data_IF_602103411048
#
_entry.id   IF_602103411048
#
_cell.length_a   1.000
_cell.length_b   1.000
_cell.length_c   1.000
_cell.angle_alpha   90.00
_cell.angle_beta   90.00
_cell.angle_gamma   90.00
#
_symmetry.space_group_name_H-M   'P 1'
#
loop_
_entity.id
_entity.type
_entity.pdbx_description
1 polymer ?
#
# COMPACT_ATOMS: atom_id res chain seq x y z
N UNK A 1 0.55 7.27 15.71
CA UNK A 1 1.36 6.36 14.88
C UNK A 1 3.13 7.00 15.17
N UNK A 2 3.77 6.06 15.37
CA UNK A 2 5.36 6.83 15.09
C UNK A 2 6.35 5.98 14.30
N UNK A 3 7.28 6.34 14.14
CA UNK A 3 8.09 5.77 13.48
C UNK A 3 9.33 4.91 14.33
N UNK A 4 9.46 3.64 14.27
CA UNK A 4 10.18 3.06 14.94
C UNK A 4 11.36 3.32 14.94
N UNK A 5 12.18 3.96 14.14
CA UNK A 5 13.54 4.00 14.15
C UNK A 5 14.25 5.18 15.25
N UNK A 6 13.14 6.35 15.71
CA UNK A 6 13.60 7.87 16.50
C UNK A 6 12.59 7.98 17.39
N UNK A 7 11.32 6.95 17.33
CA UNK A 7 10.22 7.04 17.94
C UNK A 7 9.35 8.42 17.93
N UNK A 8 9.49 9.18 16.71
CA UNK A 8 9.24 10.74 16.69
C UNK A 8 7.61 10.52 15.97
N UNK A 9 6.44 10.95 16.81
CA UNK A 9 4.93 10.71 16.85
C UNK A 9 4.56 11.64 14.99
N UNK A 10 3.67 11.08 14.65
CA UNK A 10 2.73 11.55 13.25
C UNK A 10 1.67 12.24 13.96
N UNK A 11 1.58 13.54 13.47
CA UNK A 11 0.33 14.03 13.84
C UNK A 11 -0.78 13.94 12.77
N UNK A 12 -1.20 12.74 13.46
CA UNK A 12 -2.95 12.53 12.32
C UNK A 12 -4.31 13.98 12.23
N UNK A 13 -4.70 14.06 11.42
CA UNK A 13 -5.54 14.78 11.49
C UNK A 13 -6.71 14.53 10.95
N UNK A 14 -7.71 14.96 12.46
CA UNK A 14 -9.32 14.47 11.70
C UNK A 14 -10.13 15.60 10.51
N UNK A 15 -10.75 14.73 9.58
CA UNK A 15 -11.18 15.07 8.41
C UNK A 15 -12.29 15.93 9.14
N UNK A 16 -12.69 17.25 8.52
CA UNK A 16 -14.18 18.19 9.34
C UNK A 16 -15.21 17.31 8.16
N UNK A 17 -15.48 16.86 7.08
CA UNK A 17 -16.34 16.81 6.22
C UNK A 17 -17.04 15.22 6.06
N UNK A 18 -17.56 15.04 6.58
CA UNK A 18 -18.78 13.27 6.82
C UNK A 18 -19.52 13.55 5.89
N UNK A 19 -19.55 13.55 4.19
CA UNK A 19 -20.39 12.68 3.60
C UNK A 19 -20.33 11.88 2.62
N UNK A 20 -20.15 10.41 2.96
CA UNK A 20 -20.04 9.82 1.67
C UNK A 20 -21.30 8.98 1.77
N UNK A 21 -21.71 8.66 0.34
CA UNK A 21 -23.32 8.11 0.14
C UNK A 21 -22.55 6.70 -0.03
N UNK A 22 -23.49 5.37 1.10
CA UNK A 22 -23.02 4.21 0.84
C UNK A 22 -22.66 3.58 -0.30
N UNK A 23 -22.08 2.24 -0.46
CA UNK A 23 -21.40 1.84 -1.37
C UNK A 23 -20.55 2.44 -2.90
N UNK A 24 -20.40 4.10 -2.67
CA UNK A 24 -19.40 3.93 -3.15
C UNK A 24 -17.61 3.59 -3.66
N UNK A 25 -17.04 2.65 -3.45
CA UNK A 25 -16.02 2.27 -3.62
C UNK A 25 -15.25 2.67 -5.43
N UNK A 26 -14.62 3.94 -5.08
CA UNK A 26 -13.54 4.04 -6.52
C UNK A 26 -11.96 3.83 -5.31
N UNK A 27 -11.51 2.77 -5.22
CA UNK A 27 -10.03 2.55 -4.99
C UNK A 27 -10.00 3.38 -3.60
N UNK A 28 -8.41 2.93 -2.94
CA UNK A 28 -8.10 3.54 -1.98
C UNK A 28 -7.79 5.11 -2.03
N UNK A 29 -9.02 5.61 -1.96
CA UNK A 29 -9.09 7.22 -1.86
C UNK A 29 -8.78 7.51 -0.53
N UNK A 30 -8.28 8.76 -0.34
CA UNK A 30 -8.01 9.52 1.13
C UNK A 30 -9.80 10.06 1.26
N UNK A 31 -11.03 10.18 0.37
CA UNK A 31 -11.42 10.49 0.58
C UNK A 31 -12.84 10.05 1.81
N UNK A 32 -12.51 8.85 2.44
CA UNK A 32 -13.68 8.27 3.09
C UNK A 32 -12.87 8.08 4.58
N UNK A 33 -12.01 8.39 5.07
CA UNK A 33 -11.40 8.36 6.16
C UNK A 33 -11.72 9.57 7.25
N UNK A 34 -11.45 8.97 8.35
CA UNK A 34 -12.30 10.19 9.61
C UNK A 34 -10.99 10.49 10.26
N UNK A 35 -9.25 10.02 9.97
CA UNK A 35 -8.54 10.68 9.84
C UNK A 35 -7.56 10.59 9.05
N UNK A 36 -6.67 11.61 8.49
CA UNK A 36 -5.65 11.71 7.58
C UNK A 36 -3.97 12.46 8.17
N UNK A 37 -3.48 12.22 7.49
CA UNK A 37 -1.85 12.38 7.56
C UNK A 37 -1.75 13.69 6.77
N UNK A 38 -1.59 14.88 7.20
CA UNK A 38 -1.00 16.35 6.42
C UNK A 38 0.53 16.05 5.39
N UNK A 39 0.65 16.46 4.50
CA UNK A 39 1.93 16.36 3.91
C UNK A 39 3.18 16.83 4.42
N UNK A 40 2.80 18.04 5.73
CA UNK A 40 3.64 18.49 6.27
C UNK A 40 3.03 19.50 7.73
N UNK A 41 3.86 18.80 8.87
CA UNK A 41 3.60 19.59 9.92
C UNK A 41 3.92 20.14 10.83
N UNK A 42 3.89 20.74 11.43
CA UNK A 42 4.59 21.69 12.64
C UNK A 42 6.20 21.06 12.70
N UNK A 43 7.07 21.95 13.75
CA UNK A 43 8.45 21.45 13.83
C UNK A 43 8.63 19.99 14.98
N UNK A 44 7.87 19.20 15.10
CA UNK A 44 7.85 18.10 16.45
C UNK A 44 7.39 17.65 15.82
N UNK A 45 6.98 16.87 14.72
CA UNK A 45 5.74 16.36 14.41
C UNK A 45 5.98 15.78 12.39
N UNK A 46 5.92 14.42 12.53
CA UNK A 46 5.98 13.93 11.04
C UNK A 46 4.77 14.24 10.21
N UNK A 47 5.08 13.91 9.21
CA UNK A 47 3.47 14.19 8.03
C UNK A 47 4.14 13.29 6.67
N UNK A 48 2.90 13.18 5.76
CA UNK A 48 3.33 11.88 4.87
C UNK A 48 4.25 12.35 4.59
N UNK A 49 4.83 13.48 3.94
CA UNK A 49 6.43 13.39 3.64
C UNK A 49 7.60 13.29 4.31
N UNK A 50 7.09 12.07 5.24
CA UNK A 50 8.08 11.61 6.17
C UNK A 50 8.14 10.42 6.54
N UNK A 51 7.09 9.48 5.33
CA UNK A 51 7.17 8.10 5.82
C UNK A 51 8.35 7.71 4.31
N UNK A 52 8.49 7.11 5.24
CA UNK A 52 10.43 6.61 4.16
C UNK A 52 10.23 4.86 4.17
N UNK A 53 10.01 4.19 2.52
CA UNK A 53 10.64 3.10 2.32
C UNK A 53 11.24 2.45 2.91
N UNK A 54 11.06 1.09 3.71
CA UNK A 54 11.90 0.22 4.34
C UNK A 54 11.98 0.72 5.88
N UNK A 55 11.10 1.66 6.52
CA UNK A 55 10.82 1.75 7.52
C UNK A 55 9.63 1.15 8.14
N UNK A 56 9.84 0.97 9.79
CA UNK A 56 8.60 0.31 10.39
C UNK A 56 8.19 1.43 11.33
N UNK A 57 6.09 1.44 11.33
CA UNK A 57 5.52 2.26 12.08
C UNK A 57 4.51 1.08 12.68
N UNK A 58 4.47 1.94 14.20
CA UNK A 58 3.99 2.08 15.17
C UNK A 58 2.45 2.51 15.77
N UNK A 59 1.11 1.69 15.42
CA UNK A 59 -0.06 2.48 15.68
C UNK A 59 -0.57 1.66 17.27
N UNK A 60 -0.91 3.03 18.21
CA UNK A 60 -1.50 2.92 19.06
C UNK A 60 -2.37 3.75 19.40
N UNK A 61 -3.43 3.63 19.68
CA UNK A 61 -4.71 4.14 19.52
C UNK A 61 -5.34 3.57 21.03
N UNK A 62 -5.77 4.45 21.55
CA UNK A 62 -6.55 4.26 22.87
C UNK A 62 -8.16 4.64 22.61
N UNK A 63 -9.06 3.57 22.67
CA UNK A 63 -10.65 4.00 22.46
C UNK A 63 -11.51 3.04 23.83
N UNK A 64 -12.60 3.86 24.61
CA UNK A 64 -12.80 2.94 25.04
C UNK A 64 -12.04 1.76 26.58
N UNK A 65 -10.65 2.92 26.68
CA UNK A 65 -10.64 1.98 27.82
C UNK A 65 -9.41 0.95 27.34
N UNK A 66 -9.65 0.41 26.14
CA UNK A 66 -9.01 -0.82 25.14
C UNK A 66 -7.97 -0.33 24.25
N UNK A 67 -6.83 -0.68 24.58
CA UNK A 67 -5.33 0.06 23.67
C UNK A 67 -5.07 -1.22 22.25
N UNK A 68 -5.43 -0.54 20.98
CA UNK A 68 -5.15 -0.87 19.86
C UNK A 68 -4.31 -0.92 19.67
N UNK A 69 -3.26 -1.98 19.04
CA UNK A 69 -1.93 -1.56 18.40
C UNK A 69 -1.80 -1.92 17.39
N UNK A 70 -0.72 -1.72 16.84
CA UNK A 70 -0.42 -2.19 15.32
C UNK A 70 0.63 -2.01 14.74
N UNK A 71 1.41 -2.59 14.10
CA UNK A 71 2.89 -2.23 13.02
C UNK A 71 2.71 -2.74 11.92
N UNK A 72 3.34 -2.12 10.85
CA UNK A 72 3.30 -2.02 9.37
C UNK A 72 5.11 -1.66 8.91
N UNK A 73 6.28 -2.62 8.19
CA UNK A 73 6.97 -2.30 7.58
C UNK A 73 6.89 -1.88 5.85
N UNK A 74 6.90 -0.71 5.54
CA UNK A 74 6.52 0.00 4.34
C UNK A 74 7.79 -0.65 3.14
N UNK A 75 7.36 -1.44 2.43
CA UNK A 75 8.23 -2.11 1.47
C UNK A 75 9.51 -0.93 0.46
N UNK A 76 10.41 -1.85 0.60
CA UNK A 76 11.90 -1.02 -0.37
C UNK A 76 11.05 -0.72 -1.89
N UNK A 77 11.37 0.51 -1.60
CA UNK A 77 11.29 1.37 -3.14
C UNK A 77 12.02 -0.13 -4.46
N UNK A 78 11.66 0.51 -5.13
CA UNK A 78 11.87 -0.47 -6.77
C UNK A 78 11.37 0.24 -8.06
N UNK A 79 12.11 -1.00 -8.99
CA UNK A 79 11.72 -0.29 -10.59
C UNK A 79 11.36 -1.80 -10.81
N UNK A 80 10.66 -1.89 -12.01
CA UNK A 80 9.82 -2.79 -12.95
C UNK A 80 10.82 -2.14 -14.37
N UNK A 81 10.80 -3.49 -14.84
CA UNK A 81 11.27 -4.03 -16.52
C UNK A 81 10.80 -4.92 -17.05
N UNK A 82 10.57 -3.88 -18.43
CA UNK A 82 9.89 -5.00 -19.46
C UNK A 82 11.13 -5.77 -20.06
N UNK A 83 10.86 -6.91 -20.22
CA UNK A 83 11.92 -7.84 -20.79
C UNK A 83 11.37 -8.70 -21.89
N UNK A 84 12.31 -8.90 -23.08
CA UNK A 84 11.68 -10.27 -23.78
C UNK A 84 12.53 -11.11 -23.35
N UNK A 85 12.06 -12.54 -23.19
CA UNK A 85 12.39 -13.65 -23.52
C UNK A 85 11.71 -15.10 -23.17
N UNK A 86 12.19 -15.63 -24.19
CA UNK A 86 11.53 -16.92 -24.89
C UNK A 86 10.75 -16.36 -26.10
N UNK A 87 10.55 -15.24 -27.06
CA UNK A 87 9.50 -15.29 -27.65
C UNK A 87 7.94 -14.09 -26.73
N UNK A 88 8.29 -14.12 -25.35
CA UNK A 88 7.08 -13.36 -24.59
C UNK A 88 7.89 -11.93 -24.24
N UNK A 89 7.02 -11.77 -23.81
CA UNK A 89 7.75 -10.05 -23.06
C UNK A 89 7.02 -10.13 -21.53
N UNK A 90 7.63 -9.88 -21.01
CA UNK A 90 7.70 -10.13 -18.91
C UNK A 90 7.79 -8.59 -18.55
N UNK A 91 7.11 -8.25 -17.79
CA UNK A 91 7.43 -7.30 -16.23
C UNK A 91 7.95 -8.21 -15.61
N UNK A 92 9.35 -7.75 -15.34
CA UNK A 92 10.22 -8.22 -14.34
C UNK A 92 10.83 -7.01 -12.86
N UNK A 93 10.40 -7.38 -11.65
CA UNK A 93 10.81 -6.36 -10.44
C UNK A 93 11.43 -7.53 -9.65
N UNK A 94 12.41 -6.73 -8.90
CA UNK A 94 13.00 -7.37 -7.64
C UNK A 94 11.79 -7.98 -6.61
N UNK A 95 12.37 -8.72 -5.69
CA UNK A 95 11.93 -9.16 -4.32
C UNK A 95 12.43 -7.95 -3.33
N UNK A 96 11.22 -6.99 -2.86
CA UNK A 96 11.85 -6.07 -2.28
C UNK A 96 11.33 -6.40 -0.74
N UNK A 97 11.92 -5.97 0.03
CA UNK A 97 12.07 -6.32 1.65
C UNK A 97 10.82 -5.24 2.69
N UNK A 98 10.32 -6.73 3.08
CA UNK A 98 9.05 -5.74 3.64
C UNK A 98 7.51 -6.17 2.79
N UNK A 99 8.21 -6.47 1.63
CA UNK A 99 6.77 -7.26 0.99
C UNK A 99 6.23 -8.37 0.51
N UNK A 100 4.62 -8.72 1.62
CA UNK A 100 4.37 -9.62 1.70
C UNK A 100 3.78 -10.52 -0.39
N UNK A 101 3.28 -9.46 -0.48
CA UNK A 101 3.45 -9.74 -2.39
C UNK A 101 3.27 -8.43 -2.87
N UNK A 102 2.61 -8.55 -4.73
CA UNK A 102 2.61 -7.78 -5.49
C UNK A 102 0.49 -7.74 -5.59
N UNK A 103 0.23 -6.33 -6.14
CA UNK A 103 -0.66 -6.12 -6.63
C UNK A 103 -0.44 -5.40 -7.95
N UNK A 104 -0.98 -5.98 -9.43
CA UNK A 104 -0.89 -5.38 -10.57
C UNK A 104 -1.59 -4.40 -10.81
N UNK A 105 -2.01 -3.48 -11.46
CA UNK A 105 -3.07 -2.56 -11.84
C UNK A 105 -3.30 -2.32 -13.31
N UNK A 106 -3.34 -2.13 -14.15
CA UNK A 106 -3.50 -1.86 -15.69
C UNK A 106 -4.55 -0.66 -15.58
N UNK A 107 -4.34 -0.50 -17.19
CA UNK A 107 -4.90 0.98 -17.18
C UNK A 107 -6.56 1.04 -17.25
N UNK A 108 -6.70 -0.25 -18.19
CA UNK A 108 -7.90 -0.93 -18.20
C UNK A 108 -8.98 -1.24 -16.76
N UNK A 109 -8.46 -1.34 -15.45
CA UNK A 109 -8.75 -1.21 -14.05
C UNK A 109 -9.11 -2.67 -13.81
N UNK A 110 -7.88 -3.34 -14.82
CA UNK A 110 -7.78 -4.81 -13.83
C UNK A 110 -6.64 -5.18 -13.52
N UNK A 111 -7.05 -5.65 -11.79
CA UNK A 111 -5.55 -6.29 -11.19
C UNK A 111 -5.45 -7.77 -10.98
N UNK A 112 -4.33 -7.90 -10.03
CA UNK A 112 -3.61 -9.38 -9.81
C UNK A 112 -3.12 -9.27 -8.74
N UNK A 113 -3.24 -10.13 -7.64
CA UNK A 113 -2.73 -10.45 -6.41
C UNK A 113 -1.54 -11.62 -6.77
N UNK A 114 -0.50 -11.41 -6.18
CA UNK A 114 0.46 -12.56 -6.81
C UNK A 114 1.22 -12.25 -5.82
N UNK A 115 2.34 -13.33 -5.13
CA UNK A 115 3.87 -13.43 -4.66
C UNK A 115 4.91 -13.29 -5.89
N UNK A 116 4.71 -13.47 -7.15
CA UNK A 116 5.77 -13.45 -8.07
C UNK A 116 6.15 -12.41 -8.38
N UNK A 117 7.54 -12.57 -9.38
CA UNK A 117 8.08 -11.04 -9.07
C UNK A 117 8.49 -10.60 -10.73
N UNK A 118 7.46 -11.59 -11.30
CA UNK A 118 7.79 -11.45 -13.00
C UNK A 118 6.10 -11.38 -13.55
N UNK A 119 5.63 -11.20 -14.65
CA UNK A 119 4.10 -11.10 -15.10
C UNK A 119 4.67 -11.15 -16.89
N UNK A 120 4.28 -12.12 -17.44
CA UNK A 120 4.14 -12.36 -18.94
C UNK A 120 2.92 -11.62 -19.22
N UNK A 121 3.29 -10.66 -19.93
CA UNK A 121 2.67 -9.76 -20.63
C UNK A 121 1.12 -10.92 -22.04
N UNK A 122 0.33 -10.64 -21.94
CA UNK A 122 0.09 -10.73 -23.54
C UNK A 122 0.06 -9.79 -24.59
N UNK A 123 -0.34 -9.55 -25.72
CA UNK A 123 0.00 -8.75 -27.01
C UNK A 123 -1.43 -7.98 -26.80
N UNK A 124 -2.42 -8.28 -26.13
CA UNK A 124 -3.12 -6.90 -25.95
C UNK A 124 -2.91 -6.11 -24.69
N UNK A 125 -2.29 -6.83 -23.80
CA UNK A 125 -1.74 -5.78 -22.35
C UNK A 125 -0.56 -4.87 -23.11
N UNK A 126 -0.23 -4.83 -24.10
CA UNK A 126 1.01 -3.71 -24.61
C UNK A 126 0.44 -2.84 -25.16
N UNK A 127 -1.18 -3.00 -25.68
CA UNK A 127 -1.58 -1.79 -26.40
C UNK A 127 -1.63 0.00 -25.67
N UNK A 128 -0.45 0.43 -25.50
CA UNK A 128 -0.26 1.95 -24.97
C UNK A 128 -0.40 2.38 -23.28
N UNK A 129 -1.02 1.54 -22.38
CA UNK A 129 -1.33 1.37 -20.76
C UNK A 129 -0.09 1.98 -20.32
N UNK A 130 -0.41 1.80 -18.87
CA UNK A 130 0.59 2.14 -17.72
C UNK A 130 -0.07 0.76 -16.73
N UNK A 131 1.40 -0.16 -16.30
CA UNK A 131 1.09 -1.04 -15.33
C UNK A 131 1.40 -0.42 -14.28
N UNK A 132 1.01 -0.48 -12.87
CA UNK A 132 0.77 0.30 -11.92
C UNK A 132 1.65 -0.91 -10.98
N UNK A 133 2.74 -1.83 -10.64
CA UNK A 133 3.04 -2.62 -9.36
C UNK A 133 3.00 -1.89 -7.97
N UNK A 134 2.35 -2.64 -6.91
CA UNK A 134 2.38 -2.20 -5.81
C UNK A 134 2.94 -3.24 -5.06
N UNK A 135 4.06 -3.10 -4.10
CA UNK A 135 4.66 -4.11 -3.55
C UNK A 135 3.51 -3.67 -1.83
N UNK A 136 2.92 -5.06 -1.50
CA UNK A 136 2.42 -4.91 -0.16
C UNK A 136 3.10 -5.16 1.15
N UNK A 137 2.60 -4.65 2.12
CA UNK A 137 3.42 -4.64 2.94
C UNK A 137 2.55 -6.34 3.64
N UNK A 138 3.17 -7.23 4.26
CA UNK A 138 2.63 -8.16 4.50
C UNK A 138 1.08 -8.50 5.39
N UNK A 139 1.00 -7.04 6.31
CA UNK A 139 -0.44 -7.35 7.08
C UNK A 139 -1.21 -7.00 5.78
N UNK A 140 -1.30 -6.15 4.57
CA UNK A 140 -2.12 -5.43 3.74
C UNK A 140 -2.24 -6.85 2.67
N UNK A 141 -1.04 -7.61 2.62
CA UNK A 141 -1.12 -8.69 1.66
C UNK A 141 -2.22 -9.90 2.40
N UNK A 142 -1.93 -10.10 2.85
CA UNK A 142 -2.68 -11.04 4.15
C UNK A 142 -3.98 -10.98 3.64
N UNK A 143 -4.50 -9.45 4.31
CA UNK A 143 -5.99 -8.59 4.03
C UNK A 143 -6.40 -8.82 2.82
N UNK A 144 -6.00 -8.57 1.71
CA UNK A 144 -6.61 -8.56 0.54
C UNK A 144 -6.05 -10.10 0.31
N UNK A 145 -5.60 -11.11 0.12
CA UNK A 145 -5.43 -12.15 -0.27
C UNK A 145 -6.70 -13.30 0.55
N UNK A 146 -7.04 -13.05 1.96
CA UNK A 146 -8.05 -13.71 2.60
C UNK A 146 -8.98 -12.87 3.17
N UNK A 147 -10.53 -13.79 2.74
CA UNK A 147 -11.59 -12.95 2.41
C UNK A 147 -11.96 -13.09 4.13
N UNK A 148 -11.47 -13.97 5.03
CA UNK A 148 -11.65 -14.10 6.54
C UNK A 148 -10.64 -13.55 7.43
N UNK A 149 -9.80 -12.37 6.94
CA UNK A 149 -8.94 -12.09 7.80
C UNK A 149 -9.51 -10.71 8.51
N UNK A 150 -10.13 -10.23 8.94
CA UNK A 150 -10.69 -9.36 9.73
C UNK A 150 -9.78 -8.08 10.56
N UNK A 151 -8.29 -8.96 10.81
CA UNK A 151 -7.35 -7.87 11.57
C UNK A 151 -5.94 -8.31 11.22
N UNK A 152 -5.72 -7.40 10.21
CA UNK A 152 -4.34 -7.78 9.78
C UNK A 152 -3.75 -6.40 10.17
N UNK A 153 -2.51 -7.01 10.93
CA UNK A 153 -1.59 -5.66 11.08
C UNK A 153 -1.97 -4.97 12.83
N UNK A 154 -3.07 -5.56 13.19
CA UNK A 154 -3.87 -4.98 14.69
C UNK A 154 -4.01 -5.43 15.46
N UNK A 155 -3.92 -5.70 16.61
CA UNK A 155 -3.98 -6.10 17.89
C UNK A 155 -5.33 -5.46 18.14
N UNK A 156 -6.17 -6.61 18.96
CA UNK A 156 -7.52 -5.79 19.51
C UNK A 156 -8.32 -5.51 18.84
N UNK A 157 -8.43 -5.41 17.52
CA UNK A 157 -9.33 -4.00 17.21
C UNK A 157 -9.42 -5.32 15.26
N UNK A 158 -10.70 -4.57 14.83
CA UNK A 158 -11.04 -5.04 13.43
C UNK A 158 -10.24 -3.80 12.55
N UNK A 159 -9.81 -4.42 11.18
CA UNK A 159 -9.50 -3.58 10.08
C UNK A 159 -8.06 -4.10 9.95
N UNK A 160 -7.37 -3.22 8.95
CA UNK A 160 -6.28 -3.60 8.37
C UNK A 160 -5.34 -1.90 8.63
N UNK A 161 -3.91 -2.38 9.18
CA UNK A 161 -2.82 -1.20 8.95
C UNK A 161 -1.68 -2.12 8.52
N UNK A 162 -1.57 -1.16 7.20
CA UNK A 162 -0.63 -1.81 6.15
C UNK A 162 0.13 -0.52 5.61
N UNK A 163 0.63 -1.12 4.65
CA UNK A 163 1.36 -0.14 3.94
C UNK A 163 2.08 -0.47 2.43
N UNK A 164 2.47 0.62 1.50
CA UNK A 164 2.56 0.03 0.12
C UNK A 164 3.28 1.26 -0.59
N UNK A 165 4.22 0.51 -1.73
CA UNK A 165 5.10 1.32 -2.21
C UNK A 165 4.84 1.11 -3.98
N UNK A 166 5.18 1.66 -4.73
CA UNK A 166 4.26 0.89 -6.35
C UNK A 166 5.24 2.07 -6.67
N UNK A 167 6.09 0.96 -8.49
CA UNK A 167 6.52 1.11 -9.59
C UNK A 167 5.35 1.03 -10.59
N UNK A 168 5.63 2.41 -11.62
CA UNK A 168 4.64 2.25 -12.57
C UNK A 168 5.97 2.32 -13.95
N UNK A 169 5.34 1.46 -14.94
CA UNK A 169 5.47 1.31 -16.44
C UNK A 169 5.38 1.42 -17.43
N UNK A 170 5.51 2.32 -18.57
CA UNK A 170 4.52 2.55 -19.65
C UNK A 170 5.13 1.29 -20.21
N UNK A 171 3.83 0.81 -20.59
CA UNK A 171 3.80 -0.46 -21.84
C UNK A 171 3.99 0.00 -23.04
N UNK A 172 4.67 -0.12 -24.11
CA UNK A 172 4.47 0.12 -25.10
C UNK A 172 4.79 -1.19 -26.14
N UNK A 173 4.28 -1.06 -27.45
CA UNK A 173 4.48 -2.61 -28.36
C UNK A 173 5.65 -2.15 -28.68
#
# INVERSE_FOLDING_TARGET
MHRTSDGTPFAWQGYGHLYAEPGTLHGISLDYANYYLPETIRSDSLGTADLRPGETYVLNVTTEGILIQGRTTIPDTFSASLVAMNGHRWVVWPRVRGAGGYMLSFSDGRTSLQQDTAFALADEELDGGWLTIRALDFNLYQYVSDPQMHRAGIDRGFGVFGATTAARLRLFP
#
